data_IF_484785572696
#
_entry.id   IF_484785572696
#
_cell.length_a   1.000
_cell.length_b   1.000
_cell.length_c   1.000
_cell.angle_alpha   90.00
_cell.angle_beta   90.00
_cell.angle_gamma   90.00
#
_symmetry.space_group_name_H-M   'P 1'
#
loop_
_entity.id
_entity.type
_entity.pdbx_description
1 polymer ?
#
# COMPACT_ATOMS: atom_id res chain seq x y z
N UNK A 1 7.56 7.83 -11.56
CA UNK A 1 7.33 8.13 -10.29
C UNK A 1 7.84 7.53 -9.58
N UNK A 2 8.12 6.13 -9.41
CA UNK A 2 9.10 5.64 -8.17
C UNK A 2 10.62 6.12 -8.46
N UNK A 3 10.97 5.59 -9.84
CA UNK A 3 12.06 5.64 -10.71
C UNK A 3 12.75 7.43 -10.62
N UNK A 4 11.92 8.09 -10.38
CA UNK A 4 12.09 9.31 -10.82
C UNK A 4 12.29 10.33 -9.13
N UNK A 5 11.53 10.14 -8.28
CA UNK A 5 10.90 10.52 -7.00
C UNK A 5 11.66 9.71 -5.96
N UNK A 6 12.18 8.51 -6.07
CA UNK A 6 12.43 7.78 -4.72
C UNK A 6 12.01 7.86 -3.60
N UNK A 7 9.94 7.38 -3.60
CA UNK A 7 9.75 7.95 -2.52
C UNK A 7 9.57 7.08 -1.58
N UNK A 8 9.40 6.86 -0.13
CA UNK A 8 9.57 5.83 0.51
C UNK A 8 8.47 5.23 0.60
N UNK A 9 7.27 6.15 0.59
CA UNK A 9 5.83 4.89 -0.06
C UNK A 9 5.05 6.12 -1.31
N UNK A 10 4.03 5.24 -1.94
CA UNK A 10 3.53 5.85 -2.53
C UNK A 10 2.44 5.06 -3.08
N UNK A 11 0.89 5.83 -3.02
CA UNK A 11 -0.54 5.05 -3.56
C UNK A 11 -1.34 5.84 -4.68
N UNK A 12 -1.87 4.82 -4.93
CA UNK A 12 -3.38 5.02 -6.13
C UNK A 12 -4.22 3.81 -5.38
N UNK A 13 -5.65 4.96 -4.93
CA UNK A 13 -7.26 4.52 -4.37
C UNK A 13 -7.39 5.76 -4.89
N UNK A 14 -9.27 5.17 -4.77
CA UNK A 14 -10.15 5.98 -4.87
C UNK A 14 -10.51 6.44 -3.65
N UNK A 15 -11.19 7.69 -3.40
CA UNK A 15 -11.90 8.44 -2.34
C UNK A 15 -12.67 7.22 -1.35
N UNK A 16 -13.73 7.05 -1.71
CA UNK A 16 -14.92 6.11 -1.79
C UNK A 16 -13.95 4.66 -0.88
N UNK A 17 -12.84 3.90 -1.39
CA UNK A 17 -12.11 3.04 -0.76
C UNK A 17 -11.09 3.14 0.36
N UNK A 18 -10.81 4.28 0.15
CA UNK A 18 -9.79 4.72 1.13
C UNK A 18 -10.55 5.08 2.35
N UNK A 19 -12.15 5.93 2.55
CA UNK A 19 -12.77 6.01 3.87
C UNK A 19 -13.38 4.92 4.25
N UNK A 20 -13.56 3.89 3.83
CA UNK A 20 -14.11 2.27 4.02
C UNK A 20 -13.85 1.98 4.21
N UNK A 21 -11.95 2.03 4.17
CA UNK A 21 -10.94 0.94 4.55
C UNK A 21 -10.59 1.78 6.04
N UNK A 22 -9.72 2.78 5.71
CA UNK A 22 -8.93 3.83 6.84
C UNK A 22 -9.95 4.87 6.88
N UNK A 23 -10.90 5.07 7.11
CA UNK A 23 -11.95 6.11 8.22
C UNK A 23 -11.44 7.01 9.26
N UNK A 24 -10.40 6.00 10.11
CA UNK A 24 -9.13 7.34 10.94
C UNK A 24 -8.12 7.58 10.58
N UNK A 25 -7.98 7.28 9.50
CA UNK A 25 -6.50 7.95 9.24
C UNK A 25 -6.29 9.29 8.96
N UNK A 26 -4.92 9.82 9.48
CA UNK A 26 -4.65 11.26 9.59
C UNK A 26 -3.86 11.58 8.42
N UNK A 27 -3.80 12.88 8.36
CA UNK A 27 -2.26 13.05 7.85
C UNK A 27 -0.97 12.88 8.17
N UNK A 28 -0.22 12.27 7.21
CA UNK A 28 0.94 11.57 7.34
C UNK A 28 0.54 10.31 7.83
N UNK A 29 -0.18 9.64 8.20
CA UNK A 29 -0.37 8.28 8.24
C UNK A 29 0.12 7.25 6.73
N UNK A 30 0.43 6.45 6.56
CA UNK A 30 0.58 5.34 5.51
C UNK A 30 -0.74 4.66 5.63
N UNK A 31 -0.86 3.81 4.63
CA UNK A 31 -1.64 3.02 4.65
C UNK A 31 -1.70 2.69 2.53
N UNK A 32 -2.81 1.37 2.37
CA UNK A 32 -2.73 0.97 1.27
C UNK A 32 -3.65 1.29 0.06
N UNK A 33 -3.57 1.26 -0.96
CA UNK A 33 -4.54 1.14 -2.14
C UNK A 33 -4.98 -0.04 -3.05
N UNK A 34 -5.54 0.53 -4.41
CA UNK A 34 -5.08 -0.35 -5.15
C UNK A 34 -3.94 -0.90 -5.79
N UNK A 35 -3.22 0.40 -5.80
CA UNK A 35 -1.28 -0.19 -6.22
C UNK A 35 -1.05 0.77 -4.78
N UNK A 36 0.06 0.22 -4.39
CA UNK A 36 1.05 0.63 -3.14
C UNK A 36 2.58 0.18 -3.56
N UNK A 37 3.36 1.16 -3.58
CA UNK A 37 4.09 1.52 -3.64
C UNK A 37 5.55 1.34 -2.54
N UNK A 38 6.20 0.33 -2.04
CA UNK A 38 7.05 0.13 -0.89
C UNK A 38 8.73 0.12 -1.24
N UNK A 39 9.67 1.36 -0.74
CA UNK A 39 10.51 1.37 -1.05
C UNK A 39 11.59 0.14 -0.29
N UNK A 40 12.80 -0.30 -0.62
CA UNK A 40 13.32 -1.36 0.20
C UNK A 40 13.59 -0.78 1.84
N UNK A 41 13.53 0.64 1.81
CA UNK A 41 14.21 1.01 3.41
C UNK A 41 12.72 1.17 4.19
N UNK A 42 11.48 0.44 3.90
CA UNK A 42 10.77 0.53 4.92
C UNK A 42 11.26 -1.38 5.21
N UNK A 43 12.00 -1.95 4.76
CA UNK A 43 11.85 -3.70 4.55
C UNK A 43 11.23 -4.47 3.67
N UNK A 44 11.29 -5.78 3.92
CA UNK A 44 10.61 -6.84 3.14
C UNK A 44 9.26 -6.82 3.11
N UNK A 45 8.74 -7.38 2.21
CA UNK A 45 7.18 -7.73 2.11
C UNK A 45 6.97 -8.96 2.77
N UNK A 46 5.50 -9.32 3.90
CA UNK A 46 5.12 -10.58 3.72
C UNK A 46 4.66 -11.18 3.00
N UNK A 47 4.88 -12.32 3.06
CA UNK A 47 3.97 -13.51 2.44
C UNK A 47 2.13 -12.65 2.03
N UNK A 48 1.93 -12.20 0.62
CA UNK A 48 0.67 -11.64 0.71
C UNK A 48 -0.14 -12.76 -0.30
N UNK A 49 -1.68 -13.02 0.19
CA UNK A 49 -2.41 -13.42 -0.03
C UNK A 49 -2.66 -13.50 -1.78
N UNK A 50 -3.54 -14.85 -2.33
CA UNK A 50 -4.24 -14.09 -3.96
C UNK A 50 -5.23 -13.68 -3.77
N UNK A 51 -5.47 -12.50 -4.64
CA UNK A 51 -4.91 -12.27 -5.69
C UNK A 51 -4.07 -11.06 -5.86
N UNK A 52 -3.45 -10.75 -4.90
CA UNK A 52 -2.05 -9.67 -4.68
C UNK A 52 -1.15 -10.08 -5.45
N UNK A 53 -0.46 -9.21 -6.25
CA UNK A 53 0.49 -9.67 -7.12
C UNK A 53 1.60 -8.33 -6.76
N UNK A 54 3.04 -8.45 -6.64
CA UNK A 54 4.13 -7.95 -6.09
C UNK A 54 5.28 -7.43 -7.73
N UNK A 55 5.27 -6.50 -7.85
CA UNK A 55 6.08 -6.51 -8.94
C UNK A 55 7.63 -5.33 -8.43
N UNK A 56 8.76 -6.05 -8.79
CA UNK A 56 9.74 -5.34 -8.31
C UNK A 56 9.74 -3.94 -9.38
N UNK A 57 10.50 -2.70 -8.52
CA UNK A 57 10.79 -1.27 -8.96
C UNK A 57 11.98 -1.50 -9.15
N UNK A 58 12.57 -1.55 -10.07
CA UNK A 58 14.22 -1.65 -10.14
C UNK A 58 15.41 -2.36 -8.86
N UNK A 59 15.79 -1.42 -8.53
CA UNK A 59 16.52 -1.79 -6.77
C UNK A 59 16.31 -0.77 -5.85
N UNK A 60 14.52 0.03 -5.83
CA UNK A 60 14.43 0.81 -5.30
C UNK A 60 13.34 0.38 -4.11
N UNK A 61 12.72 -0.59 -5.30
CA UNK A 61 11.18 -0.88 -3.92
C UNK A 61 10.61 -2.10 -4.55
N UNK A 62 9.22 -2.13 -4.04
CA UNK A 62 8.10 -3.39 -4.73
C UNK A 62 6.93 -2.50 -4.61
N UNK A 63 6.02 -2.56 -5.62
CA UNK A 63 4.88 -2.18 -6.72
C UNK A 63 3.88 -3.27 -5.71
N UNK A 64 2.97 -3.03 -5.01
CA UNK A 64 1.85 -4.34 -4.10
C UNK A 64 0.63 -4.14 -5.04
N UNK A 65 0.06 -4.88 -5.82
CA UNK A 65 -1.39 -4.74 -6.66
C UNK A 65 -2.28 -5.76 -6.08
N UNK A 66 -3.56 -5.21 -5.19
CA UNK A 66 -4.56 -5.94 -4.42
C UNK A 66 -5.25 -7.31 -5.82
N UNK A 67 -5.10 -6.57 -6.83
CA UNK A 67 -6.27 -7.56 -7.83
C UNK A 67 -5.72 -6.92 -9.64
N UNK A 68 -5.64 -7.51 -10.05
CA UNK A 68 -5.87 -6.76 -12.02
C UNK A 68 -7.31 -6.48 -11.79
N UNK A 69 -7.75 -6.60 -11.66
CA UNK A 69 -9.24 -5.90 -11.90
C UNK A 69 -9.56 -4.88 -11.06
N UNK A 70 -10.23 -3.80 -11.58
CA UNK A 70 -10.73 -2.27 -11.13
C UNK A 70 -11.29 -2.95 -9.78
N UNK A 71 -10.53 -2.57 -8.82
CA UNK A 71 -10.64 -2.19 -7.49
C UNK A 71 -11.82 -0.97 -7.04
N UNK A 72 -13.08 -1.35 -5.99
CA UNK A 72 -13.98 -0.69 -5.81
C UNK A 72 -14.12 -0.97 -4.26
N UNK A 73 -14.87 0.31 -3.63
CA UNK A 73 -15.55 0.16 -2.66
C UNK A 73 -17.07 -0.60 -2.71
N UNK A 74 -17.57 -0.57 -3.50
CA UNK A 74 -18.62 -1.22 -3.42
C UNK A 74 -19.16 -2.68 -3.48
N UNK A 75 -17.46 -3.41 -3.83
CA UNK A 75 -17.51 -4.46 -3.78
C UNK A 75 -17.04 -5.28 -2.48
N UNK A 76 -17.51 -6.21 -1.46
CA UNK A 76 -17.18 -6.21 -0.35
C UNK A 76 -16.27 -6.76 -0.24
N UNK A 77 -16.12 -8.32 -1.31
CA UNK A 77 -14.30 -9.06 -1.56
C UNK A 77 -13.46 -7.96 -1.56
N UNK A 78 -13.50 -7.04 -2.24
CA UNK A 78 -12.37 -5.60 -2.37
C UNK A 78 -11.77 -5.30 -1.12
N UNK A 79 -13.13 -4.72 -0.30
CA UNK A 79 -12.83 -4.35 1.30
C UNK A 79 -12.05 -5.27 2.10
N UNK A 80 -12.39 -6.67 2.33
CA UNK A 80 -12.19 -7.21 2.90
C UNK A 80 -10.65 -7.70 2.54
N UNK A 81 -10.45 -7.83 1.17
CA UNK A 81 -8.93 -8.00 0.82
C UNK A 81 -8.09 -6.87 0.94
N UNK A 82 -8.57 -5.30 0.84
CA UNK A 82 -7.90 -4.23 1.36
C UNK A 82 -7.87 -4.15 2.91
N UNK A 83 -8.30 -4.73 3.65
CA UNK A 83 -8.24 -4.58 5.32
C UNK A 83 -7.25 -6.22 5.82
N UNK A 84 -7.17 -7.15 4.89
CA UNK A 84 -6.74 -8.33 5.77
C UNK A 84 -4.90 -7.94 5.12
N UNK A 85 -4.77 -7.76 3.75
CA UNK A 85 -3.21 -6.95 3.66
C UNK A 85 -2.74 -5.67 3.82
N UNK A 86 -3.96 -5.01 4.73
CA UNK A 86 -3.28 -3.62 5.00
C UNK A 86 -2.60 -4.11 6.54
N UNK A 87 -3.28 -5.08 7.45
CA UNK A 87 -3.28 -5.98 8.56
C UNK A 87 -1.93 -6.06 8.53
N UNK A 88 -1.81 -7.20 7.31
CA UNK A 88 -0.35 -7.96 7.24
C UNK A 88 0.74 -7.16 7.24
N UNK A 89 0.53 -5.66 6.35
CA UNK A 89 1.19 -5.18 6.24
C UNK A 89 1.76 -3.98 7.45
N UNK A 90 1.24 -3.86 8.18
CA UNK A 90 0.90 -3.25 9.48
C UNK A 90 1.74 -3.64 10.68
N UNK A 91 1.38 -5.23 10.34
CA UNK A 91 2.15 -6.19 11.54
C UNK A 91 3.62 -6.42 11.08
N UNK A 92 4.03 -6.23 9.99
CA UNK A 92 5.22 -6.08 9.28
C UNK A 92 6.28 -5.14 9.39
N UNK A 93 5.40 -4.14 9.81
CA UNK A 93 5.76 -2.69 9.97
C UNK A 93 5.94 -1.67 8.79
N UNK A 94 5.40 -1.60 7.97
CA UNK A 94 5.44 -1.34 6.37
C UNK A 94 4.52 -0.18 6.53
N UNK A 95 3.70 -0.04 7.24
CA UNK A 95 2.77 0.95 7.43
C UNK A 95 3.02 1.58 8.58
N UNK A 96 4.39 1.89 8.71
CA UNK A 96 4.95 3.20 9.76
C UNK A 96 4.92 4.42 9.29
N UNK A 97 4.79 5.15 10.15
CA UNK A 97 4.47 7.10 9.49
C UNK A 97 5.84 7.42 9.04
N UNK A 98 5.54 7.88 7.71
CA UNK A 98 6.79 8.96 6.79
C UNK A 98 7.81 9.13 7.70
N UNK A 99 9.62 9.17 7.40
CA UNK A 99 10.62 9.57 7.90
C UNK A 99 10.40 11.15 7.09
N UNK A 100 10.49 12.06 8.55
CA UNK A 100 11.18 13.51 7.99
C UNK A 100 12.08 13.37 6.58
N UNK A 101 12.13 14.50 5.85
CA UNK A 101 12.49 14.15 4.56
C UNK A 101 13.88 15.00 4.71
N UNK A 102 14.13 15.41 6.18
CA UNK A 102 15.47 16.33 6.36
C UNK A 102 16.85 14.72 6.82
N UNK A 103 16.51 13.66 6.52
CA UNK A 103 17.53 12.71 7.71
C UNK A 103 17.91 11.95 6.67
#
# INVERSE_FOLDING_TARGET
MAVAFEPEWGVATSHELHDEVWPESTPGDTFIGWLTYFSHRRGPLPPLPAPVHTEPVEDKGTLVILTPERLTASNPAHVALARDVSERLARAGLLTPLRPWNE
#
